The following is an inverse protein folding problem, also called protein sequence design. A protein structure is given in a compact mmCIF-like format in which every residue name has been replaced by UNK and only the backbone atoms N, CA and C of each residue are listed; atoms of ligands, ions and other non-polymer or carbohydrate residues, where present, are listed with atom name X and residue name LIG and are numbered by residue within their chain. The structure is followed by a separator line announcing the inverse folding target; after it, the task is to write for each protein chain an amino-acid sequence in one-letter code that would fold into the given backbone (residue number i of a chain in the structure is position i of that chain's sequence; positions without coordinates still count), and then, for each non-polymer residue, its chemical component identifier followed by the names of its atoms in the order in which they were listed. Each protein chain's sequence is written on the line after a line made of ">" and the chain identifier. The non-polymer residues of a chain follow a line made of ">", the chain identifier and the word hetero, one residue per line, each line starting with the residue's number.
data_IF_749511491165
#
_entry.id   IF_749511491165
#
_cell.length_a   1.000
_cell.length_b   1.000
_cell.length_c   1.000
_cell.angle_alpha   90.00
_cell.angle_beta   90.00
_cell.angle_gamma   90.00
#
_symmetry.space_group_name_H-M   'P 1'
#
loop_
_entity.id
_entity.type
_entity.pdbx_description
1 polymer ?
#
# COMPACT_ATOMS: atom_id res chain seq x y z
N UNK A 1 6.09 -5.10 37.32
CA UNK A 1 5.80 -6.03 36.19
C UNK A 1 5.37 -5.03 34.62
N UNK A 2 7.04 -5.40 34.01
CA UNK A 2 6.58 -4.24 32.63
C UNK A 2 6.84 -4.55 31.34
N UNK A 3 5.79 -5.82 31.84
CA UNK A 3 5.89 -6.78 29.99
C UNK A 3 4.38 -6.42 29.75
N UNK A 4 4.45 -6.04 28.66
CA UNK A 4 3.01 -5.63 27.93
C UNK A 4 3.34 -6.65 26.76
N UNK A 5 3.45 -7.67 26.24
CA UNK A 5 3.55 -8.45 25.44
C UNK A 5 2.84 -9.83 26.04
N UNK A 6 2.32 -10.14 25.75
CA UNK A 6 1.30 -10.94 26.10
C UNK A 6 2.20 -13.01 26.07
N UNK A 7 1.62 -13.47 27.19
CA UNK A 7 2.66 -14.88 26.50
C UNK A 7 2.06 -16.15 26.13
N UNK A 8 0.89 -15.54 25.61
CA UNK A 8 0.16 -16.81 24.80
C UNK A 8 -1.20 -16.51 25.53
N UNK A 9 -2.09 -17.19 24.75
CA UNK A 9 -3.36 -17.11 24.38
C UNK A 9 -3.84 -17.69 25.12
N UNK A 10 -3.65 -18.11 26.68
CA UNK A 10 -4.32 -18.38 27.87
C UNK A 10 -3.69 -17.27 28.77
N UNK A 11 -3.59 -16.00 28.40
CA UNK A 11 -2.89 -14.65 28.98
C UNK A 11 -4.32 -14.16 29.79
N UNK A 12 -4.02 -14.27 31.53
CA UNK A 12 -5.34 -13.87 32.52
C UNK A 12 -5.88 -12.29 31.96
N UNK A 13 -4.52 -11.99 31.48
CA UNK A 13 -4.38 -10.04 30.88
C UNK A 13 -5.79 -9.78 29.81
N UNK A 14 -5.79 -10.89 29.15
CA UNK A 14 -6.58 -11.19 27.62
C UNK A 14 -8.43 -11.16 28.31
N UNK A 15 -8.33 -11.71 29.36
CA UNK A 15 -9.88 -11.62 30.71
C UNK A 15 -10.10 -10.29 30.76
N UNK A 16 -8.84 -9.14 31.24
CA UNK A 16 -9.41 -7.97 31.70
C UNK A 16 -10.44 -7.39 30.92
N UNK A 17 -11.54 -6.55 31.84
CA UNK A 17 -12.35 -5.82 30.96
C UNK A 17 -12.71 -5.32 29.49
N UNK A 18 -11.67 -4.69 29.38
CA UNK A 18 -11.09 -3.67 29.20
C UNK A 18 -10.47 -4.33 27.90
N UNK A 19 -9.88 -5.35 27.82
CA UNK A 19 -9.14 -6.55 26.73
C UNK A 19 -10.44 -7.24 25.91
N UNK A 20 -11.31 -7.70 27.00
CA UNK A 20 -12.36 -8.56 26.57
C UNK A 20 -13.08 -8.67 25.16
N UNK A 21 -13.20 -7.22 24.86
CA UNK A 21 -14.15 -6.57 23.47
C UNK A 21 -12.81 -5.33 23.35
N UNK A 22 -11.53 -5.32 23.29
CA UNK A 22 -10.88 -4.79 22.50
C UNK A 22 -10.27 -5.53 20.56
N UNK A 23 -10.36 -4.50 20.07
CA UNK A 23 -9.82 -4.71 18.69
C UNK A 23 -8.80 -5.39 18.63
N UNK A 24 -8.16 -6.19 18.32
CA UNK A 24 -6.86 -6.53 17.45
C UNK A 24 -6.48 -5.75 15.99
N UNK A 25 -5.62 -5.11 16.34
CA UNK A 25 -5.03 -4.26 15.20
C UNK A 25 -4.21 -5.06 14.03
N UNK A 26 -3.95 -5.05 13.09
CA UNK A 26 -3.52 -6.23 12.41
C UNK A 26 -2.90 -4.93 10.47
N UNK A 27 -1.90 -6.37 10.51
CA UNK A 27 -1.14 -4.86 9.19
C UNK A 27 -2.15 -5.02 7.69
N UNK A 28 -2.78 -6.83 7.86
CA UNK A 28 -2.98 -7.38 6.51
C UNK A 28 -4.32 -7.41 6.72
N UNK A 29 -5.33 -7.32 5.67
CA UNK A 29 -6.75 -7.54 5.65
C UNK A 29 -6.83 -8.99 5.65
N UNK A 30 -6.16 -10.37 5.28
CA UNK A 30 -6.32 -11.68 5.21
C UNK A 30 -6.19 -12.13 6.98
N UNK A 31 -5.45 -11.17 7.62
CA UNK A 31 -5.18 -11.52 8.53
C UNK A 31 -6.71 -11.47 9.61
N UNK A 32 -6.89 -9.61 9.11
CA UNK A 32 -7.87 -9.11 10.10
C UNK A 32 -9.53 -10.17 9.63
N UNK A 33 -9.16 -10.79 8.26
CA UNK A 33 -10.95 -11.59 8.18
C UNK A 33 -10.73 -12.97 8.98
N UNK A 34 -9.40 -13.17 9.04
CA UNK A 34 -9.21 -14.93 9.89
C UNK A 34 -9.55 -14.72 10.88
N UNK A 35 -8.83 -13.92 11.53
CA UNK A 35 -9.35 -13.20 13.32
C UNK A 35 -10.88 -12.95 13.32
N UNK A 36 -11.48 -12.19 12.80
CA UNK A 36 -12.63 -12.04 13.07
C UNK A 36 -13.48 -13.27 12.90
N UNK A 37 -13.70 -14.26 11.38
CA UNK A 37 -14.27 -15.17 11.70
C UNK A 37 -13.91 -16.25 13.19
N UNK A 38 -12.77 -16.36 13.29
CA UNK A 38 -12.11 -17.32 14.44
C UNK A 38 -12.94 -16.80 15.77
N UNK A 39 -12.80 -15.49 15.88
CA UNK A 39 -13.32 -15.36 17.10
C UNK A 39 -14.71 -14.91 17.17
N UNK A 40 -15.36 -15.24 16.32
CA UNK A 40 -16.84 -15.11 16.00
C UNK A 40 -17.44 -16.32 16.31
N UNK A 41 -16.34 -17.40 16.21
CA UNK A 41 -16.72 -18.51 16.41
C UNK A 41 -16.32 -19.04 18.14
N UNK A 42 -15.04 -18.49 18.53
CA UNK A 42 -14.93 -18.73 19.89
C UNK A 42 -16.13 -17.82 20.61
N UNK A 43 -16.64 -16.21 20.16
CA UNK A 43 -17.34 -15.96 21.03
C UNK A 43 -18.96 -16.80 21.08
N UNK A 44 -18.94 -17.48 20.03
CA UNK A 44 -20.39 -18.50 19.67
C UNK A 44 -20.03 -19.91 20.72
N UNK A 45 -19.48 -19.92 20.91
CA UNK A 45 -18.82 -21.00 21.95
C UNK A 45 -19.22 -20.75 23.29
N UNK A 46 -17.93 -19.91 23.64
CA UNK A 46 -18.29 -19.02 24.67
C UNK A 46 -19.45 -18.74 25.31
N UNK A 47 -20.19 -18.07 24.52
CA UNK A 47 -21.38 -17.21 24.65
C UNK A 47 -22.68 -18.36 25.14
N UNK A 48 -22.82 -19.86 24.42
CA UNK A 48 -23.36 -20.30 23.90
C UNK A 48 -24.36 -20.00 23.18
N UNK A 49 -23.75 -19.37 22.21
CA UNK A 49 -25.42 -18.56 21.20
C UNK A 49 -24.71 -18.78 19.94
N UNK A 50 -25.77 -19.58 19.72
CA UNK A 50 -25.66 -20.11 18.19
C UNK A 50 -25.00 -19.15 16.80
N UNK A 51 -24.00 -20.03 16.32
CA UNK A 51 -23.28 -18.99 15.69
C UNK A 51 -24.22 -19.60 14.11
N UNK A 52 -24.35 -18.49 12.61
CA UNK A 52 -25.08 -18.67 12.11
C UNK A 52 -24.35 -17.84 10.57
N UNK A 53 -24.27 -18.41 9.76
CA UNK A 53 -23.58 -17.90 8.29
C UNK A 53 -24.36 -17.29 7.60
N UNK A 54 -24.17 -15.80 7.65
CA UNK A 54 -25.09 -15.20 6.30
C UNK A 54 -24.26 -15.22 5.02
N UNK A 55 -24.68 -15.50 4.28
CA UNK A 55 -24.38 -16.38 2.86
C UNK A 55 -24.51 -15.14 1.56
N UNK A 56 -24.20 -14.10 1.15
CA UNK A 56 -23.92 -13.12 -0.01
C UNK A 56 -24.76 -13.88 -1.19
N UNK A 57 -25.56 -12.74 -1.49
CA UNK A 57 -26.33 -13.38 -3.22
C UNK A 57 -25.52 -12.61 -4.11
N UNK A 58 -24.83 -12.93 -4.87
CA UNK A 58 -23.94 -12.89 -6.10
C UNK A 58 -24.84 -12.64 -7.91
N UNK A 59 -25.31 -11.27 -8.09
CA UNK A 59 -25.87 -11.60 -9.24
C UNK A 59 -24.88 -11.23 -10.30
N UNK A 60 -24.06 -11.83 -10.98
CA UNK A 60 -23.63 -11.30 -12.56
C UNK A 60 -24.19 -10.75 -13.58
N UNK A 61 -24.10 -9.65 -13.91
CA UNK A 61 -24.54 -9.07 -15.43
C UNK A 61 -24.64 -9.69 -16.72
N UNK A 62 -25.15 -9.48 -17.57
CA UNK A 62 -25.53 -10.47 -18.76
C UNK A 62 -23.68 -10.61 -19.26
N UNK A 63 -22.93 -9.65 -19.07
CA UNK A 63 -21.52 -9.74 -20.16
C UNK A 63 -20.86 -10.69 -19.40
N UNK A 64 -21.08 -10.57 -17.71
CA UNK A 64 -20.26 -12.09 -16.95
C UNK A 64 -20.66 -13.07 -17.66
N UNK A 65 -21.86 -13.52 -17.86
CA UNK A 65 -22.47 -14.43 -18.31
C UNK A 65 -22.09 -14.94 -19.88
N UNK A 66 -22.31 -13.96 -20.30
CA UNK A 66 -21.25 -13.96 -22.16
C UNK A 66 -20.31 -14.52 -21.91
N UNK A 67 -19.11 -13.86 -21.23
CA UNK A 67 -17.58 -13.77 -20.90
C UNK A 67 -17.19 -15.46 -20.22
N UNK A 68 -17.82 -15.95 -19.24
CA UNK A 68 -17.33 -16.52 -17.83
C UNK A 68 -18.48 -17.51 -17.56
N UNK A 69 -18.43 -18.84 -17.37
CA UNK A 69 -18.97 -19.84 -16.53
C UNK A 69 -19.00 -19.50 -15.27
N UNK A 70 -20.23 -19.09 -15.35
CA UNK A 70 -21.34 -18.47 -13.73
C UNK A 70 -21.73 -19.95 -12.96
N UNK A 71 -20.35 -21.27 -12.99
CA UNK A 71 -20.96 -22.19 -12.30
C UNK A 71 -20.60 -22.04 -11.12
N UNK A 72 -21.12 -23.05 -9.92
CA UNK A 72 -21.36 -23.33 -8.59
C UNK A 72 -19.99 -23.34 -7.92
N UNK A 73 -18.73 -23.81 -8.69
CA UNK A 73 -17.25 -23.38 -8.41
C UNK A 73 -16.99 -21.68 -8.42
N UNK A 74 -17.67 -21.05 -9.22
CA UNK A 74 -16.96 -19.45 -9.54
C UNK A 74 -17.88 -18.53 -8.60
N UNK A 75 -19.30 -19.00 -8.11
CA UNK A 75 -20.26 -18.47 -6.66
C UNK A 75 -19.41 -18.34 -5.70
N UNK A 76 -18.82 -19.91 -5.36
CA UNK A 76 -17.95 -20.03 -4.21
C UNK A 76 -16.87 -19.39 -3.73
N UNK A 77 -15.68 -19.24 -5.33
CA UNK A 77 -15.04 -18.63 -5.52
C UNK A 77 -15.57 -16.77 -5.46
N UNK A 78 -16.44 -16.10 -5.46
CA UNK A 78 -16.88 -15.02 -5.20
C UNK A 78 -17.10 -14.65 -4.01
N UNK A 79 -17.98 -16.04 -3.02
CA UNK A 79 -18.04 -15.69 -1.53
C UNK A 79 -16.28 -15.56 -1.09
N UNK A 80 -15.06 -15.86 -1.57
CA UNK A 80 -14.16 -15.80 -0.87
C UNK A 80 -13.24 -14.54 -1.37
N UNK A 81 -13.93 -13.60 -2.33
CA UNK A 81 -13.34 -11.80 -2.13
C UNK A 81 -13.19 -11.31 -1.17
N UNK A 82 -12.27 -10.58 -1.18
CA UNK A 82 -12.50 -9.35 0.06
C UNK A 82 -13.17 -8.53 -0.01
N UNK A 83 -13.80 -8.20 1.17
CA UNK A 83 -14.57 -6.79 1.40
C UNK A 83 -14.19 -5.74 0.91
N UNK A 84 -13.09 -5.42 0.43
CA UNK A 84 -12.39 -4.01 -0.07
C UNK A 84 -12.74 -4.24 -1.75
N UNK A 85 -12.98 -5.84 -2.35
CA UNK A 85 -12.85 -5.84 -3.52
C UNK A 85 -14.19 -6.05 -3.90
N UNK A 86 -15.36 -5.96 -3.05
CA UNK A 86 -16.53 -6.23 -3.35
C UNK A 86 -17.32 -4.98 -2.58
N UNK A 87 -16.89 -4.10 -3.13
CA UNK A 87 -17.60 -2.63 -1.85
C UNK A 87 -18.13 -2.95 -0.67
N UNK A 88 -17.27 -3.26 0.26
CA UNK A 88 -17.33 -2.97 2.21
C UNK A 88 -18.78 -4.53 2.13
N UNK A 89 -18.71 -5.42 1.38
CA UNK A 89 -19.98 -6.25 1.21
C UNK A 89 -19.19 -7.51 1.53
N UNK A 90 -19.09 -8.27 2.86
CA UNK A 90 -18.69 -9.70 3.17
C UNK A 90 -19.11 -10.82 2.45
N UNK A 91 -18.62 -11.92 1.75
CA UNK A 91 -19.11 -12.76 1.04
C UNK A 91 -19.94 -13.97 2.18
N UNK A 92 -19.06 -14.40 3.17
CA UNK A 92 -19.61 -14.88 4.36
C UNK A 92 -19.53 -14.10 5.73
N UNK A 93 -20.35 -13.85 6.32
CA UNK A 93 -21.17 -13.08 7.55
C UNK A 93 -21.12 -13.99 8.53
N UNK A 94 -20.29 -14.35 9.68
CA UNK A 94 -20.53 -15.20 10.98
C UNK A 94 -21.57 -13.86 11.72
N UNK A 95 -22.47 -14.50 12.29
CA UNK A 95 -23.66 -13.61 13.14
C UNK A 95 -23.50 -14.67 14.40
N UNK A 96 -23.87 -13.56 15.09
CA UNK A 96 -23.49 -14.51 16.92
C UNK A 96 -24.94 -13.43 17.69
N UNK A 97 -26.08 -14.09 18.34
CA UNK A 97 -26.45 -13.17 19.37
C UNK A 97 -25.87 -12.80 20.24
N UNK A 98 -25.72 -11.50 20.64
CA UNK A 98 -24.37 -10.30 21.55
C UNK A 98 -23.25 -10.26 21.34
N UNK A 99 -22.68 -10.71 19.83
CA UNK A 99 -21.53 -10.45 19.19
C UNK A 99 -21.24 -9.42 19.02
N UNK A 100 -20.39 -8.55 19.07
CA UNK A 100 -19.93 -7.33 18.58
C UNK A 100 -19.32 -7.39 17.13
N UNK A 101 -20.26 -6.34 16.57
CA UNK A 101 -19.86 -5.75 15.11
C UNK A 101 -19.62 -4.38 15.17
N UNK A 102 -19.48 -4.02 13.50
CA UNK A 102 -19.46 -2.65 12.87
C UNK A 102 -19.86 -2.64 11.85
N UNK A 103 -20.84 -1.38 11.48
CA UNK A 103 -21.40 -0.76 10.55
C UNK A 103 -19.80 -0.75 9.32
N UNK A 104 -20.27 -1.94 8.50
CA UNK A 104 -19.32 -1.04 6.89
C UNK A 104 -19.82 -0.72 6.04
N UNK A 105 -21.00 0.32 6.21
CA UNK A 105 -21.57 1.44 5.60
C UNK A 105 -22.13 2.47 5.98
N UNK A 106 -22.51 3.62 5.74
CA UNK A 106 -22.88 4.56 6.43
C UNK A 106 -24.82 4.24 6.24
N UNK A 107 -25.38 4.26 7.42
CA UNK A 107 -26.56 4.28 7.77
C UNK A 107 -27.86 4.98 7.66
N UNK A 108 -27.33 6.04 8.93
CA UNK A 108 -28.05 7.26 9.00
C UNK A 108 -27.11 8.37 9.42
N UNK A 109 -27.38 9.36 8.93
CA UNK A 109 -26.30 10.29 8.99
C UNK A 109 -26.99 11.33 9.71
N UNK A 110 -28.26 10.97 10.09
CA UNK A 110 -28.59 12.67 10.98
C UNK A 110 -27.62 12.86 12.21
N UNK A 111 -28.30 13.86 12.72
CA UNK A 111 -27.38 14.60 13.86
C UNK A 111 -27.96 13.62 15.39
N UNK A 112 -28.76 13.16 15.33
CA UNK A 112 -29.28 12.36 16.41
C UNK A 112 -28.56 11.08 16.37
N UNK A 113 -28.18 10.44 15.37
CA UNK A 113 -28.18 9.11 15.44
C UNK A 113 -26.95 8.85 15.21
N UNK A 114 -26.09 9.56 14.00
CA UNK A 114 -24.69 9.58 13.55
C UNK A 114 -24.30 7.90 13.09
N UNK A 115 -25.24 7.25 12.82
CA UNK A 115 -24.92 5.85 12.08
C UNK A 115 -23.75 5.69 10.67
N UNK A 116 -22.62 5.69 11.01
CA UNK A 116 -21.84 6.51 9.98
C UNK A 116 -21.10 4.77 9.85
N UNK A 117 -20.55 4.53 9.30
CA UNK A 117 -19.55 3.07 8.80
C UNK A 117 -18.34 3.28 9.76
N UNK A 118 -18.03 2.31 10.14
CA UNK A 118 -17.44 1.64 11.01
C UNK A 118 -18.06 2.22 12.82
N UNK A 119 -18.93 2.65 13.12
CA UNK A 119 -19.60 2.51 14.40
C UNK A 119 -19.76 1.07 14.24
N UNK A 120 -19.61 1.12 15.86
CA UNK A 120 -19.31 -0.29 16.78
C UNK A 120 -20.76 -0.44 17.50
N UNK A 121 -21.44 -1.94 17.42
CA UNK A 121 -22.65 -2.10 18.07
C UNK A 121 -22.43 -3.67 18.25
N UNK A 122 -23.44 -3.96 18.97
CA UNK A 122 -24.48 -5.78 19.03
C UNK A 122 -25.62 -5.88 18.80
N UNK A 123 -24.97 -7.28 18.44
CA UNK A 123 -26.30 -8.03 17.46
C UNK A 123 -27.25 -8.23 18.82
N UNK A 124 -28.06 -7.98 18.58
CA UNK A 124 -29.39 -8.07 19.76
C UNK A 124 -30.40 -9.22 19.42
N UNK A 125 -30.82 -9.39 18.48
CA UNK A 125 -32.04 -10.07 17.56
C UNK A 125 -31.83 -9.78 15.85
N UNK A 126 -32.73 -11.03 15.24
CA UNK A 126 -32.65 -10.82 13.74
C UNK A 126 -33.78 -11.89 13.39
N UNK A 127 -34.67 -11.16 12.04
CA UNK A 127 -35.21 -11.89 11.52
C UNK A 127 -34.99 -12.72 10.20
N UNK A 128 -34.90 -14.24 10.86
CA UNK A 128 -34.74 -14.98 9.62
C UNK A 128 -35.47 -15.87 9.29
N UNK A 129 -35.93 -15.95 7.71
CA UNK A 129 -36.95 -16.97 7.19
C UNK A 129 -36.35 -18.31 7.37
N UNK A 130 -37.49 -19.32 7.23
CA UNK A 130 -36.83 -20.60 7.02
C UNK A 130 -36.44 -20.72 5.76
N UNK A 131 -35.34 -21.31 5.67
CA UNK A 131 -34.31 -21.70 4.13
C UNK A 131 -33.85 -20.96 3.56
N UNK A 132 -33.83 -19.27 4.16
CA UNK A 132 -33.13 -18.13 3.54
C UNK A 132 -31.63 -18.34 4.26
N UNK A 133 -30.92 -18.12 2.98
CA UNK A 133 -29.44 -18.43 3.34
C UNK A 133 -28.66 -16.74 4.30
N UNK A 134 -29.40 -15.66 4.26
CA UNK A 134 -29.16 -14.43 5.07
C UNK A 134 -30.59 -14.09 5.39
N UNK A 135 -30.01 -13.38 6.87
CA UNK A 135 -31.20 -12.51 7.68
C UNK A 135 -32.09 -11.83 6.45
N UNK A 136 -33.59 -11.42 6.99
CA UNK A 136 -34.21 -10.36 6.01
C UNK A 136 -33.61 -8.90 7.23
N UNK A 137 -33.36 -9.38 8.40
CA UNK A 137 -32.98 -7.85 9.54
C UNK A 137 -32.07 -8.26 10.40
N UNK A 138 -31.76 -7.64 10.73
CA UNK A 138 -30.64 -7.43 12.34
C UNK A 138 -30.65 -6.57 12.86
N UNK A 139 -30.91 -6.73 14.42
CA UNK A 139 -31.27 -5.72 15.07
C UNK A 139 -29.98 -5.45 15.39
N UNK A 140 -29.11 -3.98 16.08
CA UNK A 140 -28.19 -3.78 16.19
C UNK A 140 -28.26 -2.72 17.50
N UNK A 141 -27.97 -2.73 17.97
CA UNK A 141 -28.03 -2.01 19.31
C UNK A 141 -26.50 -1.19 19.63
N UNK A 142 -26.55 0.18 19.71
CA UNK A 142 -25.43 1.08 19.69
C UNK A 142 -25.77 1.49 21.30
N UNK A 143 -24.30 1.18 21.55
CA UNK A 143 -24.19 1.53 23.48
C UNK A 143 -23.83 2.98 24.11
N UNK A 144 -25.36 3.66 24.43
CA UNK A 144 -25.32 4.75 24.77
C UNK A 144 -25.18 5.95 23.66
N UNK A 145 -26.50 5.01 22.71
CA UNK A 145 -27.61 6.27 22.09
C UNK A 145 -28.97 6.85 22.96
N UNK A 146 -29.12 7.51 22.92
CA UNK A 146 -30.48 8.61 23.47
C UNK A 146 -31.09 8.50 22.43
N UNK A 147 -31.22 8.20 21.41
CA UNK A 147 -32.70 7.96 20.30
C UNK A 147 -33.60 6.50 20.62
N UNK A 148 -34.71 6.45 20.44
CA UNK A 148 -35.42 5.00 20.20
C UNK A 148 -36.58 5.20 18.83
N UNK A 149 -36.05 3.74 18.01
CA UNK A 149 -36.90 4.39 16.92
C UNK A 149 -38.75 3.71 17.29
N UNK A 150 -39.44 4.19 16.81
CA UNK A 150 -40.90 3.61 17.24
C UNK A 150 -40.75 2.27 16.94
N UNK A 151 -41.98 2.00 17.98
CA UNK A 151 -41.81 0.16 17.93
C UNK A 151 -40.56 -0.27 18.70
N UNK A 152 -39.36 0.15 18.89
CA UNK A 152 -38.01 -0.02 19.60
C UNK A 152 -38.68 -0.89 21.17
N UNK A 153 -38.52 -1.43 21.65
CA UNK A 153 -38.50 -2.03 22.84
C UNK A 153 -37.29 -1.88 24.06
N UNK A 154 -36.41 -0.98 23.39
CA UNK A 154 -34.70 -0.18 24.43
C UNK A 154 -34.29 1.22 23.22
N UNK A 155 -33.97 2.29 23.66
CA UNK A 155 -33.21 2.70 22.88
C UNK A 155 -31.90 2.24 22.36
N UNK A 156 -31.79 3.12 21.15
CA UNK A 156 -30.13 2.58 20.58
C UNK A 156 -30.22 1.53 19.96
N UNK A 157 -31.70 0.78 19.57
CA UNK A 157 -31.89 -0.44 18.90
C UNK A 157 -32.19 0.23 17.50
N UNK A 158 -31.53 -0.45 16.06
CA UNK A 158 -31.47 -0.16 15.06
C UNK A 158 -31.88 -1.09 14.40
N UNK A 159 -32.60 -1.23 12.85
CA UNK A 159 -32.76 -2.27 11.79
C UNK A 159 -31.83 -2.33 11.01
N UNK A 160 -31.11 -3.12 10.78
CA UNK A 160 -29.91 -3.24 9.83
C UNK A 160 -30.36 -4.36 8.59
N UNK A 161 -31.15 -3.69 7.57
CA UNK A 161 -31.19 -4.27 5.88
C UNK A 161 -29.91 -4.97 5.03
N UNK A 162 -29.92 -6.04 4.10
CA UNK A 162 -29.01 -6.33 3.47
C UNK A 162 -28.84 -5.10 2.46
N UNK A 163 -27.88 -4.47 2.02
CA UNK A 163 -27.62 -3.72 1.00
C UNK A 163 -27.18 -4.41 -0.25
N UNK A 164 -27.64 -3.69 -1.07
CA UNK A 164 -26.96 -4.06 -2.42
C UNK A 164 -26.30 -3.39 -3.33
N UNK A 165 -24.70 -3.78 -3.39
CA UNK A 165 -23.34 -2.98 -4.20
C UNK A 165 -22.98 -3.64 -5.53
N UNK A 166 -22.61 -3.31 -6.25
CA UNK A 166 -22.37 -3.58 -7.41
C UNK A 166 -20.92 -3.58 -7.58
N UNK A 167 -19.73 -4.76 -7.45
CA UNK A 167 -18.39 -4.90 -7.67
C UNK A 167 -18.50 -5.32 -8.97
N UNK A 168 -16.44 -5.71 -9.55
CA UNK A 168 -16.42 -5.77 -10.61
C UNK A 168 -15.06 -7.09 -10.76
N UNK A 169 -15.49 -8.09 -11.70
CA UNK A 169 -14.59 -8.93 -11.44
C UNK A 169 -13.34 -8.44 -12.31
N UNK A 170 -13.61 -7.63 -13.31
CA UNK A 170 -12.49 -7.29 -14.04
C UNK A 170 -11.56 -5.70 -13.38
N UNK A 171 -11.73 -5.50 -12.14
CA UNK A 171 -11.20 -4.26 -11.43
C UNK A 171 -9.64 -3.81 -12.11
N UNK A 172 -9.27 -5.01 -12.29
CA UNK A 172 -7.65 -4.70 -12.91
C UNK A 172 -7.32 -4.40 -14.58
N UNK A 173 -8.99 -4.10 -14.98
CA UNK A 173 -8.62 -3.85 -16.41
C UNK A 173 -8.96 -2.28 -16.56
N UNK A 174 -8.31 -2.03 -17.98
CA UNK A 174 -8.47 -0.43 -18.04
C UNK A 174 -9.94 0.11 -18.10
N UNK A 175 -10.86 -0.51 -18.46
CA UNK A 175 -12.33 -0.32 -18.90
C UNK A 175 -13.01 -1.53 -18.23
N UNK A 176 -13.33 -1.87 -16.80
CA UNK A 176 -13.90 -3.05 -16.60
C UNK A 176 -15.92 -3.08 -16.51
N UNK A 177 -15.86 -3.66 -17.11
CA UNK A 177 -17.16 -3.82 -17.62
C UNK A 177 -17.74 -5.54 -16.73
N UNK A 178 -17.42 -5.91 -16.16
CA UNK A 178 -17.50 -7.34 -15.62
C UNK A 178 -18.41 -7.13 -14.49
N UNK A 179 -19.26 -6.92 -14.33
CA UNK A 179 -20.30 -6.33 -12.90
C UNK A 179 -20.49 -7.62 -12.51
N UNK A 180 -20.56 -7.72 -11.17
CA UNK A 180 -21.79 -8.51 -10.06
C UNK A 180 -22.03 -7.57 -8.86
N UNK A 181 -23.25 -7.48 -9.13
CA UNK A 181 -24.22 -7.18 -8.01
C UNK A 181 -24.31 -8.37 -6.80
N UNK A 182 -23.17 -7.74 -5.57
CA UNK A 182 -23.68 -8.15 -4.12
C UNK A 182 -24.67 -8.07 -3.66
N UNK A 183 -25.70 -9.12 -2.94
CA UNK A 183 -26.49 -8.28 -1.72
C UNK A 183 -26.35 -9.07 -0.21
N UNK A 184 -26.04 -8.67 0.60
CA UNK A 184 -25.58 -8.78 1.80
C UNK A 184 -25.26 -7.44 3.04
N UNK A 185 -25.82 -7.80 4.37
CA UNK A 185 -25.98 -6.64 5.36
C UNK A 185 -24.33 -6.01 5.31
N UNK A 186 -24.53 -4.94 5.73
CA UNK A 186 -23.46 -4.06 5.67
C UNK A 186 -23.16 -4.11 7.13
N UNK A 187 -22.52 -4.94 7.61
CA UNK A 187 -22.41 -5.16 8.74
C UNK A 187 -20.29 -6.23 8.95
N UNK A 188 -19.62 -5.94 9.49
CA UNK A 188 -18.37 -7.05 9.89
C UNK A 188 -18.24 -7.01 11.63
N UNK A 189 -17.91 -8.48 11.91
CA UNK A 189 -17.21 -8.55 13.00
C UNK A 189 -16.41 -7.62 13.39
N UNK A 190 -16.51 -7.04 14.62
CA UNK A 190 -15.81 -6.46 14.96
C UNK A 190 -14.37 -6.51 16.20
N UNK A 191 -13.68 -7.57 16.04
CA UNK A 191 -12.62 -8.11 16.53
C UNK A 191 -11.43 -7.77 16.11
N UNK A 192 -11.53 -7.18 14.73
CA UNK A 192 -10.15 -7.17 14.46
C UNK A 192 -10.00 -5.85 13.18
N UNK A 193 -9.38 -4.84 12.98
CA UNK A 193 -9.55 -3.86 12.19
C UNK A 193 -7.63 -3.53 11.83
N UNK A 194 -7.89 -3.07 10.45
CA UNK A 194 -5.97 -2.84 10.08
C UNK A 194 -5.55 -1.76 10.18
N UNK A 195 -4.52 -1.32 10.52
CA UNK A 195 -4.07 -0.26 11.00
C UNK A 195 -4.56 1.50 9.95
N UNK A 196 -4.84 1.32 8.62
CA UNK A 196 -5.18 2.00 8.07
C UNK A 196 -6.53 2.21 8.41
N UNK A 197 -7.69 1.14 8.62
CA UNK A 197 -9.45 1.28 9.08
C UNK A 197 -9.19 1.86 10.58
N UNK A 198 -8.33 1.87 11.87
CA UNK A 198 -7.80 2.50 12.76
C UNK A 198 -7.81 3.79 12.49
N UNK A 199 -7.13 3.95 11.67
CA UNK A 199 -6.96 5.85 11.21
C UNK A 199 -7.82 6.45 11.68
N UNK A 200 -7.28 8.17 12.01
CA UNK A 200 -8.51 9.00 13.12
C UNK A 200 -9.32 8.14 14.10
N UNK A 201 -9.47 7.56 14.69
CA UNK A 201 -10.45 6.59 15.15
C UNK A 201 -9.29 6.89 17.14
N UNK A 202 -10.12 6.99 18.04
CA UNK A 202 -9.18 6.58 19.34
C UNK A 202 -10.46 5.32 19.78
N UNK A 203 -9.65 4.30 20.51
CA UNK A 203 -10.21 2.76 20.87
C UNK A 203 -10.06 3.03 22.64
N UNK A 204 -10.58 2.19 22.99
CA UNK A 204 -10.43 2.18 24.44
C UNK A 204 -9.65 1.15 25.18
N UNK A 205 -9.26 0.45 23.93
CA UNK A 205 -8.03 -0.78 24.44
C UNK A 205 -8.09 -1.20 22.86
N UNK A 206 -6.62 -1.59 23.05
CA UNK A 206 -6.14 -2.30 21.64
C UNK A 206 -4.92 -3.21 22.03
N UNK A 207 -5.64 -4.35 20.86
CA UNK A 207 -4.42 -5.82 20.85
C UNK A 207 -3.54 -4.94 19.92
N UNK A 208 -2.16 -5.03 19.72
CA UNK A 208 -1.70 -5.15 18.64
C UNK A 208 -0.55 -6.05 18.22
N UNK A 209 -0.52 -6.75 16.87
CA UNK A 209 0.20 -7.73 16.71
C UNK A 209 1.45 -6.76 16.19
N UNK A 210 2.62 -6.72 16.54
CA UNK A 210 3.77 -5.81 16.12
C UNK A 210 4.50 -7.00 14.73
N UNK A 211 4.09 -8.47 14.88
CA UNK A 211 4.84 -8.91 14.38
C UNK A 211 4.37 -8.97 12.68
N UNK A 212 4.90 -7.48 12.54
CA UNK A 212 5.00 -7.57 10.60
C UNK A 212 5.78 -7.75 9.80
N UNK A 213 5.62 -8.15 8.35
CA UNK A 213 6.48 -8.70 7.56
C UNK A 213 7.55 -7.10 7.00
N UNK A 214 8.55 -7.62 6.53
CA UNK A 214 8.91 -6.60 5.66
C UNK A 214 8.67 -5.79 4.59
N UNK A 215 7.42 -5.85 4.14
CA UNK A 215 6.50 -5.12 3.19
C UNK A 215 5.57 -4.28 3.85
N UNK A 216 5.16 -4.15 5.18
CA UNK A 216 4.20 -3.67 6.08
C UNK A 216 4.98 -1.96 6.21
N UNK A 217 4.59 -1.23 5.92
CA UNK A 217 4.98 0.56 6.19
C UNK A 217 5.38 0.18 7.81
N UNK A 218 6.73 0.90 8.32
CA UNK A 218 7.09 1.18 9.25
C UNK A 218 6.50 2.04 10.27
N UNK A 219 5.51 2.74 9.45
CA UNK A 219 4.33 3.65 10.25
C UNK A 219 3.33 2.64 11.01
N UNK A 220 3.22 1.34 11.06
CA UNK A 220 2.65 0.74 11.14
C UNK A 220 2.01 0.92 12.86
N UNK A 221 3.13 0.50 13.39
CA UNK A 221 3.32 0.50 14.80
C UNK A 221 2.99 1.57 15.32
N UNK A 222 3.18 3.01 15.06
CA UNK A 222 3.35 4.07 15.20
C UNK A 222 1.40 4.21 15.37
N UNK A 223 0.66 4.19 13.95
CA UNK A 223 -0.43 4.45 13.88
C UNK A 223 -1.41 3.34 14.76
N UNK A 224 -0.80 1.98 15.05
CA UNK A 224 -1.67 0.99 16.08
C UNK A 224 -1.58 1.90 17.43
N UNK A 225 -0.36 1.98 18.03
CA UNK A 225 0.00 1.99 19.31
C UNK A 225 -0.60 3.54 20.02
N UNK A 226 -0.82 4.75 18.32
CA UNK A 226 -1.61 6.18 19.45
C UNK A 226 -3.20 5.95 18.83
N UNK A 227 -3.51 5.01 19.31
CA UNK A 227 -5.20 4.51 18.96
C UNK A 227 -5.95 4.72 20.33
N UNK A 228 -4.72 4.45 21.53
CA UNK A 228 -5.37 4.32 22.57
C UNK A 228 -5.01 5.64 23.43
N UNK A 229 -5.55 6.04 24.22
CA UNK A 229 -5.07 7.01 25.65
C UNK A 229 -4.14 7.06 26.12
N UNK A 230 -3.72 6.02 26.56
CA UNK A 230 -3.14 5.53 27.82
C UNK A 230 -1.99 3.81 27.39
N UNK A 231 -0.93 3.93 27.93
CA UNK A 231 -0.21 2.78 27.61
C UNK A 231 -0.72 1.39 28.30
N UNK A 232 -1.58 1.85 29.34
CA UNK A 232 -1.95 0.63 30.20
C UNK A 232 -3.28 -0.07 29.22
N UNK A 233 -3.60 0.67 28.22
CA UNK A 233 -4.82 0.17 27.44
C UNK A 233 -4.49 -0.65 26.18
N UNK A 234 -3.01 -0.83 25.83
CA UNK A 234 -1.98 -1.57 24.82
C UNK A 234 -2.01 -2.82 25.63
N UNK A 235 -2.19 -3.63 24.78
CA UNK A 235 -1.00 -5.21 24.77
C UNK A 235 -0.70 -5.38 23.43
N UNK A 236 0.44 -6.09 23.36
CA UNK A 236 1.71 -6.49 22.23
C UNK A 236 0.78 -8.33 22.12
N UNK A 237 0.41 -8.33 21.08
CA UNK A 237 0.01 -9.88 20.51
C UNK A 237 1.57 -10.62 20.38
N UNK A 238 2.83 -9.84 19.43
CA UNK A 238 3.70 -10.36 19.55
C UNK A 238 4.55 -9.26 19.17
N UNK A 239 5.90 -9.58 19.57
CA UNK A 239 7.07 -8.28 19.11
C UNK A 239 7.83 -9.43 18.02
N UNK A 240 7.91 -8.28 16.98
CA UNK A 240 9.23 -8.48 16.46
C UNK A 240 10.14 -7.91 16.45
N UNK A 241 11.53 -7.74 16.67
CA UNK A 241 12.31 -6.84 16.96
C UNK A 241 12.11 -5.88 15.75
N UNK A 242 11.62 -4.34 16.12
CA UNK A 242 10.96 -3.40 15.44
C UNK A 242 11.96 -2.43 14.95
N UNK A 243 12.60 -2.60 14.16
CA UNK A 243 13.34 -1.46 13.42
C UNK A 243 12.54 -0.75 13.29
N UNK A 244 12.50 0.44 14.33
CA UNK A 244 12.04 1.83 14.44
C UNK A 244 12.75 1.98 12.94
N UNK A 245 11.52 3.56 11.82
CA UNK A 245 12.45 3.98 11.22
C UNK A 245 13.55 4.59 11.36
N UNK A 246 14.72 4.07 10.23
CA UNK A 246 15.91 4.47 10.42
C UNK A 246 16.37 5.22 11.61
N UNK A 247 17.36 4.59 12.40
CA UNK A 247 17.99 4.47 14.28
C UNK A 247 18.24 6.24 13.81
N UNK A 248 18.97 5.94 12.89
CA UNK A 248 19.44 7.71 12.50
C UNK A 248 18.18 9.12 12.62
N UNK A 249 16.79 8.42 12.40
CA UNK A 249 16.45 9.53 12.71
C UNK A 249 15.69 9.66 14.00
N UNK A 250 15.46 8.65 14.61
CA UNK A 250 15.19 8.61 15.79
C UNK A 250 16.17 9.18 16.66
N UNK A 251 17.08 8.74 16.42
CA UNK A 251 18.87 9.59 16.85
C UNK A 251 18.80 11.22 16.71
N UNK A 252 18.63 11.42 15.60
CA UNK A 252 18.48 12.91 15.32
C UNK A 252 17.63 13.79 16.12
N UNK A 253 16.07 13.07 16.08
CA UNK A 253 15.29 13.95 17.00
C UNK A 253 15.16 13.82 18.34
N UNK A 254 16.02 12.46 18.95
CA UNK A 254 16.44 12.23 20.57
C UNK A 254 17.40 13.49 20.55
N UNK A 255 17.82 13.63 19.97
CA UNK A 255 19.54 14.58 19.82
C UNK A 255 18.99 15.87 20.12
N UNK A 256 17.93 16.90 20.27
CA UNK A 256 17.24 17.80 19.40
C UNK A 256 17.82 18.09 18.13
N UNK A 257 18.23 17.57 17.18
CA UNK A 257 18.59 18.07 16.11
C UNK A 257 17.46 18.00 15.11
N UNK A 258 17.38 19.23 14.09
CA UNK A 258 16.39 19.84 13.34
C UNK A 258 16.41 18.52 12.51
N UNK A 259 14.90 17.76 12.42
CA UNK A 259 14.88 16.71 10.94
C UNK A 259 14.34 17.88 9.80
N UNK A 260 15.26 17.41 8.73
CA UNK A 260 14.87 18.03 7.72
C UNK A 260 14.08 16.83 7.00
N UNK A 261 12.46 17.14 7.23
CA UNK A 261 11.34 16.56 6.66
C UNK A 261 11.52 16.38 5.51
N UNK A 262 12.02 17.58 4.37
CA UNK A 262 11.90 17.74 3.28
C UNK A 262 13.04 16.76 2.06
N UNK A 263 14.32 17.06 2.69
CA UNK A 263 15.31 15.80 2.44
C UNK A 263 14.85 14.40 2.30
N UNK A 264 14.18 14.36 3.57
CA UNK A 264 13.72 12.83 4.03
C UNK A 264 12.45 12.01 2.91
N UNK A 265 11.44 13.42 3.03
CA UNK A 265 10.11 12.89 1.86
C UNK A 265 11.06 12.22 0.20
N UNK A 266 11.90 13.50 0.08
CA UNK A 266 12.71 13.63 -1.47
C UNK A 266 13.45 12.51 -1.60
N UNK A 267 13.93 11.79 -0.58
CA UNK A 267 14.53 10.78 -0.50
C UNK A 267 13.81 9.69 -0.65
N UNK A 268 12.82 9.46 -0.08
CA UNK A 268 11.67 8.17 -0.91
C UNK A 268 10.90 9.06 -2.10
N UNK A 269 11.23 10.04 -2.59
CA UNK A 269 9.93 10.23 -3.51
C UNK A 269 10.91 11.26 -3.89
N UNK A 270 11.56 11.14 -5.07
CA UNK A 270 12.40 12.20 -6.31
C UNK A 270 11.00 13.23 -6.65
N UNK A 271 11.30 13.74 -7.02
CA UNK A 271 10.31 15.04 -7.46
C UNK A 271 11.08 15.69 -8.87
N UNK A 272 9.83 16.72 -9.68
CA UNK A 272 10.68 17.52 -10.68
C UNK A 272 9.28 18.49 -11.23
N UNK A 273 9.77 19.70 -11.77
CA UNK A 273 8.62 20.56 -12.23
C UNK A 273 8.40 19.95 -13.41
N UNK A 274 6.99 20.06 -13.56
CA UNK A 274 6.06 19.75 -14.67
C UNK A 274 6.36 21.30 -15.54
N UNK A 275 6.84 21.42 -17.09
CA UNK A 275 6.55 21.96 -18.16
C UNK A 275 5.15 23.17 -18.25
N UNK A 276 4.61 22.41 -18.51
CA UNK A 276 3.19 22.99 -18.51
C UNK A 276 2.54 23.40 -17.36
N UNK A 277 2.60 23.29 -16.19
CA UNK A 277 1.73 23.36 -14.91
C UNK A 277 3.06 23.96 -13.68
N UNK A 278 4.47 24.13 -14.15
CA UNK A 278 4.98 24.74 -13.38
C UNK A 278 5.16 23.96 -11.68
N UNK A 279 4.25 23.01 -11.60
CA UNK A 279 4.11 22.09 -10.27
C UNK A 279 5.28 21.11 -10.00
N UNK A 280 5.71 21.30 -8.84
CA UNK A 280 6.38 19.87 -8.61
C UNK A 280 5.63 18.70 -8.57
N UNK A 281 5.89 17.77 -9.44
CA UNK A 281 5.46 16.52 -9.05
C UNK A 281 6.36 15.17 -9.00
N UNK A 282 5.68 14.12 -7.88
CA UNK A 282 6.76 12.97 -7.71
C UNK A 282 6.92 12.20 -8.85
N UNK A 283 7.55 11.45 -8.78
CA UNK A 283 8.61 10.30 -9.63
C UNK A 283 7.31 9.49 -10.15
N UNK A 284 5.91 9.18 -9.77
CA UNK A 284 4.75 8.68 -10.16
C UNK A 284 4.07 9.02 -10.80
N UNK A 285 3.80 10.75 -11.07
CA UNK A 285 3.48 11.08 -11.83
C UNK A 285 4.06 11.35 -13.65
N UNK A 286 5.09 11.13 -13.64
CA UNK A 286 5.81 10.93 -14.73
C UNK A 286 5.78 9.49 -15.26
N UNK A 287 5.72 9.37 -16.73
CA UNK A 287 5.58 8.38 -17.16
C UNK A 287 7.64 7.62 -17.36
N UNK A 288 8.19 6.93 -17.89
CA UNK A 288 8.89 6.24 -17.57
C UNK A 288 10.08 6.73 -18.89
N UNK A 289 9.46 7.16 -19.95
CA UNK A 289 10.13 8.12 -20.55
C UNK A 289 10.22 9.70 -20.57
N UNK A 290 9.31 10.02 -19.84
CA UNK A 290 9.76 11.12 -19.27
C UNK A 290 10.49 11.47 -18.24
N UNK A 291 9.99 10.50 -17.33
CA UNK A 291 11.35 10.99 -16.27
C UNK A 291 12.76 10.51 -16.65
N UNK A 292 12.59 10.18 -17.48
CA UNK A 292 14.07 9.94 -18.14
C UNK A 292 14.64 11.42 -18.88
N UNK A 293 13.94 11.72 -19.00
CA UNK A 293 14.37 13.52 -19.73
C UNK A 293 14.48 14.43 -18.63
N UNK A 294 13.82 14.16 -17.16
CA UNK A 294 13.91 14.59 -16.13
C UNK A 294 15.86 14.11 -15.54
N UNK A 295 15.70 12.91 -15.59
CA UNK A 295 17.18 12.16 -15.38
C UNK A 295 18.43 12.93 -16.02
N UNK A 296 18.33 13.38 -17.26
CA UNK A 296 19.25 13.79 -18.59
C UNK A 296 18.81 15.47 -18.17
N UNK A 297 18.27 16.08 -17.34
CA UNK A 297 18.54 17.63 -17.27
C UNK A 297 17.45 17.80 -18.33
N UNK A 298 16.70 17.58 -18.34
CA UNK A 298 15.93 18.36 -19.79
C UNK A 298 14.49 18.47 -19.38
N UNK A 299 13.59 19.23 -19.75
CA UNK A 299 12.08 18.97 -19.26
C UNK A 299 11.33 18.34 -20.06
N UNK A 300 10.23 17.69 -18.63
CA UNK A 300 9.59 16.73 -18.38
C UNK A 300 8.12 16.90 -18.34
N UNK A 301 7.06 16.75 -18.98
CA UNK A 301 5.81 17.17 -18.51
C UNK A 301 5.07 15.76 -18.08
N UNK A 302 4.67 15.75 -16.82
CA UNK A 302 3.64 15.29 -15.60
C UNK A 302 2.24 14.40 -16.81
N UNK A 303 2.27 13.26 -16.47
CA UNK A 303 1.16 12.21 -17.31
C UNK A 303 -0.38 13.02 -17.66
N UNK A 304 -0.58 13.68 -16.56
CA UNK A 304 -1.82 14.76 -16.88
C UNK A 304 -1.58 15.68 -17.83
N UNK A 305 -0.38 16.17 -18.51
CA UNK A 305 -0.21 17.44 -19.30
C UNK A 305 0.41 16.76 -20.93
N UNK A 306 0.51 14.84 -20.81
CA UNK A 306 0.99 14.57 -21.85
C UNK A 306 0.36 14.68 -23.37
N UNK A 307 0.83 14.53 -24.58
CA UNK A 307 -0.40 14.60 -25.86
C UNK A 307 -1.45 13.10 -25.68
N UNK A 308 -2.36 13.76 -25.85
CA UNK A 308 -3.72 12.39 -25.85
C UNK A 308 -4.46 11.65 -25.17
N UNK A 309 -4.90 13.03 -23.89
CA UNK A 309 -5.55 12.12 -22.90
C UNK A 309 -6.24 13.48 -22.41
N UNK A 310 -7.72 12.86 -22.33
CA UNK A 310 -9.05 13.57 -22.00
C UNK A 310 -9.24 13.08 -20.70
N UNK A 311 -9.08 13.55 -19.42
CA UNK A 311 -9.95 13.33 -18.42
C UNK A 311 -9.89 11.96 -17.69
N UNK A 312 -9.21 10.79 -17.93
CA UNK A 312 -9.63 9.00 -17.63
C UNK A 312 -8.91 8.12 -17.63
N UNK A 313 -7.30 8.77 -17.03
CA UNK A 313 -6.45 7.95 -16.95
C UNK A 313 -5.87 8.07 -15.48
N UNK A 314 -5.45 7.28 -14.77
CA UNK A 314 -4.53 6.95 -13.58
C UNK A 314 -3.78 8.22 -12.78
N UNK A 315 -3.62 9.47 -12.48
CA UNK A 315 -2.60 10.08 -12.39
C UNK A 315 -1.33 9.80 -11.24
N UNK A 316 -0.75 8.60 -11.63
CA UNK A 316 0.34 8.48 -11.11
C UNK A 316 0.54 6.79 -11.39
N UNK A 317 1.72 6.48 -12.02
CA UNK A 317 2.11 5.06 -12.15
C UNK A 317 2.42 3.96 -10.83
N UNK A 318 2.38 2.91 -10.50
CA UNK A 318 3.11 2.11 -9.79
C UNK A 318 4.17 1.68 -9.88
N UNK A 319 5.09 2.63 -9.28
CA UNK A 319 6.11 2.07 -8.69
C UNK A 319 7.06 0.81 -8.70
N UNK A 320 7.85 -0.25 -9.15
CA UNK A 320 8.26 -1.21 -8.84
C UNK A 320 8.78 -1.41 -7.60
N UNK A 321 8.14 -2.85 -6.70
CA UNK A 321 9.16 -3.02 -5.82
C UNK A 321 10.24 -3.53 -5.90
N UNK A 322 11.38 -2.55 -4.69
CA UNK A 322 12.79 -3.12 -4.52
C UNK A 322 13.53 -2.09 -5.50
N UNK A 323 13.26 -1.28 -6.04
CA UNK A 323 14.01 0.06 -6.49
C UNK A 323 15.34 0.15 -5.85
N UNK A 324 16.31 -0.22 -6.22
CA UNK A 324 17.89 0.05 -5.85
C UNK A 324 17.97 1.30 -4.67
N UNK A 325 18.81 1.58 -3.51
CA UNK A 325 18.83 2.61 -3.03
C UNK A 325 20.37 2.86 -2.93
N UNK A 326 20.99 4.08 -3.22
CA UNK A 326 22.05 4.56 -3.57
C UNK A 326 22.57 5.91 -2.15
N UNK A 327 23.55 6.05 -1.98
CA UNK A 327 23.91 7.46 -0.91
C UNK A 327 24.44 8.47 -1.78
N UNK A 328 23.78 9.68 -2.05
CA UNK A 328 24.13 10.87 -2.29
C UNK A 328 25.52 11.51 -1.61
N UNK A 329 26.29 11.54 -2.10
CA UNK A 329 28.27 12.53 -1.92
C UNK A 329 27.72 13.93 -1.61
N UNK A 330 26.89 14.27 -2.09
CA UNK A 330 26.46 15.85 -1.82
C UNK A 330 25.78 16.04 -0.78
N UNK A 331 24.67 15.35 -0.36
CA UNK A 331 23.70 15.58 0.76
C UNK A 331 23.72 14.92 1.78
N UNK A 332 24.48 13.50 1.35
CA UNK A 332 24.73 12.02 2.43
C UNK A 332 23.40 11.58 2.69
N UNK A 333 22.48 11.74 2.08
CA UNK A 333 21.34 11.36 2.18
C UNK A 333 20.98 9.71 0.92
N UNK A 334 20.82 8.34 1.89
CA UNK A 334 20.18 7.54 1.17
C UNK A 334 19.10 7.67 -0.19
N UNK A 335 18.79 7.54 -1.16
CA UNK A 335 17.86 8.23 -2.17
C UNK A 335 17.63 6.84 -3.39
N UNK A 336 16.62 7.04 -3.70
CA UNK A 336 15.94 5.83 -5.01
C UNK A 336 16.85 5.86 -5.81
N UNK A 337 17.34 5.07 -6.75
CA UNK A 337 18.27 5.49 -7.89
C UNK A 337 17.82 6.18 -9.02
N UNK A 338 16.39 5.94 -8.92
CA UNK A 338 16.02 6.77 -9.88
C UNK A 338 16.01 8.85 -9.61
N UNK A 339 16.86 8.79 -8.55
CA UNK A 339 17.20 10.49 -8.23
C UNK A 339 18.02 11.26 -8.29
N UNK A 340 19.40 9.84 -9.36
CA UNK A 340 20.41 9.97 -9.52
C UNK A 340 20.29 10.27 -11.04
N UNK A 341 21.00 10.48 -11.96
CA UNK A 341 21.48 10.88 -13.54
C UNK A 341 21.50 9.52 -13.76
N UNK A 342 20.97 8.98 -14.94
CA UNK A 342 21.44 7.50 -15.40
C UNK A 342 22.81 7.34 -16.19
N UNK A 343 23.39 8.17 -16.51
CA UNK A 343 25.00 8.64 -16.90
C UNK A 343 25.73 8.59 -15.79
N UNK A 344 25.68 9.41 -14.62
CA UNK A 344 26.58 9.08 -13.63
C UNK A 344 26.48 7.70 -12.93
N UNK A 345 25.45 6.88 -13.26
CA UNK A 345 25.77 5.52 -12.55
C UNK A 345 26.41 4.43 -13.49
N UNK A 346 26.25 4.93 -15.00
CA UNK A 346 27.01 4.10 -15.63
C UNK A 346 28.52 4.20 -15.63
N UNK A 347 28.85 5.34 -15.40
CA UNK A 347 30.59 5.53 -15.18
C UNK A 347 31.46 4.82 -14.04
N UNK A 348 32.74 4.38 -14.02
CA UNK A 348 33.09 3.66 -12.89
C UNK A 348 33.36 4.09 -11.71
N UNK A 349 33.33 5.30 -11.78
CA UNK A 349 33.66 6.29 -10.39
C UNK A 349 32.19 6.88 -9.69
N UNK A 350 31.34 6.03 -10.02
CA UNK A 350 30.27 5.87 -9.82
C UNK A 350 29.87 6.19 -8.08
N UNK A 351 30.43 5.03 -7.38
CA UNK A 351 30.25 4.59 -6.13
C UNK A 351 30.83 5.56 -5.65
N UNK A 352 32.24 6.30 -5.78
CA UNK A 352 32.78 7.37 -5.14
C UNK A 352 32.28 8.80 -5.55
N UNK A 353 31.77 8.80 -6.29
CA UNK A 353 31.09 10.08 -6.78
C UNK A 353 29.84 10.57 -6.76
N UNK A 354 29.01 9.97 -6.82
CA UNK A 354 27.31 10.06 -7.01
C UNK A 354 26.93 10.63 -6.05
N UNK A 355 26.23 11.99 -7.16
CA UNK A 355 25.02 13.09 -6.71
C UNK A 355 24.04 13.08 -7.34
N UNK A 356 22.59 13.54 -6.43
CA UNK A 356 21.52 13.20 -6.82
C UNK A 356 21.02 14.19 -7.63
N UNK A 357 20.39 14.52 -8.55
CA UNK A 357 19.62 15.36 -9.40
C UNK A 357 19.46 17.04 -8.58
N UNK A 358 19.29 17.31 -7.23
CA UNK A 358 19.06 18.62 -7.17
C UNK A 358 20.01 18.84 -6.78
N UNK A 359 21.34 18.14 -5.86
CA UNK A 359 22.27 18.77 -5.96
C UNK A 359 23.37 18.72 -6.95
N UNK A 360 23.10 18.56 -7.93
CA UNK A 360 23.63 18.97 -9.31
C UNK A 360 22.98 19.89 -9.94
N UNK A 361 21.75 20.53 -9.33
CA UNK A 361 21.48 21.31 -10.18
C UNK A 361 21.43 23.03 -8.77
N UNK A 362 21.89 22.93 -7.78
CA UNK A 362 22.57 23.52 -7.03
C UNK A 362 24.12 24.02 -7.19
N UNK A 363 24.41 23.41 -8.18
CA UNK A 363 26.19 23.73 -9.00
C UNK A 363 26.61 24.84 -9.64
N UNK A 364 26.75 25.81 -9.69
CA UNK A 364 26.92 27.01 -10.77
C UNK A 364 28.12 27.09 -11.55
N UNK A 365 29.55 26.08 -11.30
CA UNK A 365 30.59 26.31 -12.16
C UNK A 365 30.92 24.64 -12.18
N UNK A 366 31.25 24.50 -13.12
CA UNK A 366 32.18 23.13 -14.06
C UNK A 366 33.18 23.48 -14.70
N UNK A 367 33.89 22.23 -13.97
CA UNK A 367 35.60 22.01 -14.77
C UNK A 367 34.95 21.43 -16.07
N UNK A 368 35.96 22.17 -16.92
CA UNK A 368 35.99 21.01 -18.19
C UNK A 368 37.22 20.25 -18.44
N UNK A 369 36.06 19.28 -18.80
CA UNK A 369 37.59 17.73 -19.04
C UNK A 369 38.93 18.25 -20.23
N UNK A 370 38.13 19.52 -21.18
CA UNK A 370 39.13 18.82 -22.28
C UNK A 370 40.18 20.14 -22.11
N UNK A 371 39.80 21.34 -21.66
CA UNK A 371 40.52 22.64 -21.25
C UNK A 371 40.59 23.03 -20.15
N UNK A 372 40.32 21.90 -19.10
CA UNK A 372 40.82 22.35 -17.48
C UNK A 372 40.37 23.44 -16.85
N UNK A 373 39.47 24.05 -17.65
CA UNK A 373 39.15 25.66 -17.36
C UNK A 373 38.16 25.20 -15.94
N UNK A 374 37.76 26.13 -15.38
CA UNK A 374 36.37 26.43 -14.32
C UNK A 374 35.56 27.09 -14.96
N UNK A 375 34.26 27.03 -15.82
CA UNK A 375 33.41 28.08 -16.26
C UNK A 375 32.29 28.21 -15.55
N UNK A 376 30.84 28.91 -15.95
CA UNK A 376 29.61 28.86 -15.48
C UNK A 376 29.14 27.22 -16.49
N UNK A 377 27.70 26.72 -15.45
CA UNK A 377 27.54 25.70 -15.99
C UNK A 377 26.60 26.36 -17.18
N UNK A 378 26.21 27.65 -17.21
CA UNK A 378 25.70 27.96 -18.84
C UNK A 378 26.59 28.38 -20.31
N UNK A 379 27.73 28.20 -19.90
CA UNK A 379 28.45 27.77 -20.77
C UNK A 379 28.60 26.13 -21.51
N UNK A 380 27.93 25.34 -20.52
CA UNK A 380 27.79 23.56 -21.16
C UNK A 380 25.95 23.64 -21.31
N UNK A 381 26.22 22.54 -22.11
CA UNK A 381 25.21 21.67 -22.37
C UNK A 381 24.45 21.27 -21.34
N UNK A 382 22.93 21.79 -21.39
CA UNK A 382 22.14 21.29 -20.18
C UNK A 382 22.08 20.32 -19.48
N UNK A 383 22.35 19.07 -20.86
CA UNK A 383 22.52 17.80 -20.46
C UNK A 383 24.03 17.66 -19.88
N UNK A 384 25.05 18.30 -19.59
CA UNK A 384 26.25 18.22 -19.35
C UNK A 384 26.53 18.52 -17.55
N UNK A 385 25.19 19.01 -17.37
CA UNK A 385 24.74 19.21 -16.02
C UNK A 385 24.47 17.47 -14.82
N UNK A 386 24.59 16.89 -16.25
CA UNK A 386 24.10 15.08 -15.32
C UNK A 386 25.46 14.80 -14.95
N UNK A 387 26.51 14.99 -15.60
CA UNK A 387 28.07 14.80 -15.88
C UNK A 387 29.05 15.84 -15.12
N UNK A 388 29.45 16.28 -14.17
CA UNK A 388 29.94 17.28 -14.19
C UNK A 388 31.25 17.18 -13.76
N UNK A 389 31.65 15.76 -14.17
CA UNK A 389 33.32 15.15 -13.96
C UNK A 389 33.74 14.53 -15.39
N UNK A 390 32.85 15.21 -16.33
CA UNK A 390 33.33 14.46 -17.89
C UNK A 390 32.71 15.71 -18.18
N UNK A 391 32.55 16.77 -17.81
CA UNK A 391 31.94 17.88 -18.61
C UNK A 391 32.36 18.54 -19.43
N UNK A 392 32.28 18.75 -21.35
CA UNK A 392 32.70 19.49 -21.89
C UNK A 392 32.05 20.58 -21.73
N UNK A 393 32.89 21.91 -22.13
CA UNK A 393 32.15 23.16 -22.28
C UNK A 393 31.79 23.27 -23.85
N UNK A 394 31.10 24.23 -24.17
CA UNK A 394 30.14 24.58 -25.61
C UNK A 394 31.45 24.61 -27.04
N UNK A 395 32.38 25.41 -26.35
CA UNK A 395 33.60 25.62 -27.37
C UNK A 395 34.53 24.60 -27.29
N UNK A 396 34.67 23.65 -26.74
CA UNK A 396 35.53 22.23 -27.21
C UNK A 396 34.49 21.57 -27.40
N UNK A 397 33.46 21.25 -27.25
CA UNK A 397 32.27 20.76 -27.48
C UNK A 397 32.29 21.18 -29.73
N UNK A 398 32.09 22.70 -29.63
CA UNK A 398 32.04 22.87 -31.00
C UNK A 398 33.29 21.96 -31.80
N UNK A 399 35.02 22.32 -31.17
CA UNK A 399 36.36 22.46 -31.91
C UNK A 399 36.23 20.90 -32.11
N UNK A 400 35.69 19.94 -31.23
CA UNK A 400 36.09 18.37 -31.51
C UNK A 400 35.27 18.04 -32.83
N UNK A 401 33.44 18.71 -33.03
CA UNK A 401 32.92 18.37 -33.88
C UNK A 401 33.35 19.16 -35.22
N UNK A 402 34.35 19.92 -35.44
CA UNK A 402 35.13 20.37 -36.15
C UNK A 402 36.58 19.98 -36.71
N UNK A 403 36.69 19.05 -35.90
CA UNK A 403 37.47 17.98 -36.76
C UNK A 403 37.44 17.11 -38.30
N UNK A 404 37.78 16.88 -38.86
CA UNK A 404 37.79 15.67 -39.91
C UNK A 404 37.53 14.65 -39.88
N UNK A 405 38.59 14.11 -38.31
CA UNK A 405 38.98 12.89 -38.28
C UNK A 405 37.46 12.09 -37.55
N UNK A 406 36.63 12.33 -37.16
CA UNK A 406 35.73 11.59 -36.60
C UNK A 406 34.21 12.11 -37.78
N UNK A 407 34.51 12.57 -39.13
CA UNK A 407 32.97 12.75 -39.97
C UNK A 407 32.05 11.06 -40.72
N UNK A 408 32.59 10.06 -39.55
CA UNK A 408 31.67 9.05 -39.66
C UNK A 408 31.58 8.16 -38.58
N UNK A 409 30.76 8.69 -37.81
CA UNK A 409 30.12 8.18 -36.24
C UNK A 409 28.99 8.79 -35.72
N UNK A 410 28.21 9.78 -36.55
CA UNK A 410 26.65 10.53 -36.11
C UNK A 410 26.02 10.39 -37.25
N UNK A 411 25.52 8.80 -37.59
CA UNK A 411 24.50 8.41 -37.61
C UNK A 411 24.37 7.05 -37.49
N UNK A 412 23.99 6.74 -35.94
CA UNK A 412 22.42 5.24 -35.87
C UNK A 412 22.60 5.54 -34.31
N UNK A 413 21.31 5.39 -34.27
CA UNK A 413 20.93 4.89 -33.29
C UNK A 413 21.43 3.15 -32.64
N UNK A 414 21.31 2.86 -31.03
CA UNK A 414 21.78 1.53 -30.82
C UNK A 414 23.32 0.87 -30.90
N UNK A 415 23.99 0.64 -30.11
CA UNK A 415 25.11 -0.90 -29.90
C UNK A 415 26.00 -0.46 -28.89
N UNK A 416 25.83 -1.47 -28.03
CA UNK A 416 26.66 -2.33 -27.91
C UNK A 416 28.23 -2.35 -27.81
N UNK A 417 29.09 -2.24 -27.09
CA UNK A 417 30.45 -2.88 -27.16
C UNK A 417 30.74 -3.80 -26.40
N UNK A 418 30.93 -4.80 -27.48
CA UNK A 418 31.57 -6.27 -27.21
C UNK A 418 32.38 -6.55 -28.69
N UNK A 419 33.58 -6.71 -28.73
CA UNK A 419 34.84 -6.95 -28.34
C UNK A 419 35.78 -6.64 -29.00
N UNK A 420 37.28 -7.27 -28.60
CA UNK A 420 38.23 -8.47 -28.42
C UNK A 420 39.40 -7.72 -28.18
N UNK A 421 40.27 -8.65 -27.32
CA UNK A 421 41.88 -9.03 -27.69
C UNK A 421 41.88 -10.09 -26.09
N UNK A 422 42.68 -11.05 -27.07
CA UNK A 422 42.21 -12.28 -25.97
C UNK A 422 42.85 -12.41 -25.05
N UNK A 423 43.08 -13.82 -24.44
CA UNK A 423 43.50 -14.92 -24.22
C UNK A 423 42.70 -16.18 -23.38
N UNK A 424 42.87 -17.21 -23.86
CA UNK A 424 42.31 -18.35 -23.79
C UNK A 424 42.72 -19.35 -22.47
N UNK A 425 42.05 -19.49 -21.83
CA UNK A 425 42.27 -20.76 -20.67
C UNK A 425 41.08 -21.25 -19.94
N UNK A 426 40.41 -22.45 -20.53
CA UNK A 426 39.91 -23.65 -20.24
C UNK A 426 39.45 -23.71 -18.57
N UNK A 427 38.40 -23.93 -18.09
CA UNK A 427 38.28 -24.48 -16.72
C UNK A 427 36.82 -25.20 -16.54
N UNK A 428 36.12 -25.80 -16.38
CA UNK A 428 35.28 -27.31 -16.42
C UNK A 428 34.16 -26.51 -15.83
N UNK A 429 32.82 -27.49 -15.36
CA UNK A 429 32.03 -27.11 -15.41
C UNK A 429 31.64 -27.67 -13.68
N UNK A 430 31.12 -27.21 -13.04
CA UNK A 430 29.76 -27.49 -12.63
C UNK A 430 28.46 -27.21 -12.47
N UNK A 431 26.96 -27.94 -12.53
CA UNK A 431 25.37 -27.02 -12.80
C UNK A 431 24.84 -26.81 -11.11
N UNK A 432 24.78 -25.77 -11.14
CA UNK A 432 23.45 -25.10 -10.33
C UNK A 432 21.84 -25.66 -10.75
N UNK A 433 21.50 -26.65 -10.09
CA UNK A 433 20.24 -27.10 -9.64
C UNK A 433 19.82 -25.73 -9.22
N UNK A 434 18.42 -25.58 -9.95
CA UNK A 434 17.20 -24.65 -9.99
C UNK A 434 16.33 -25.61 -8.45
N UNK A 435 15.42 -24.46 -7.84
CA UNK A 435 14.75 -24.54 -7.03
C UNK A 435 13.25 -24.85 -7.25
N UNK A 436 12.66 -26.17 -7.72
CA UNK A 436 11.67 -26.82 -7.71
C UNK A 436 10.57 -25.64 -7.20
N UNK A 437 8.78 -25.38 -7.30
CA UNK A 437 8.15 -24.92 -6.93
C UNK A 437 7.94 -26.03 -5.81
N UNK A 438 7.98 -26.17 -5.00
CA UNK A 438 7.38 -27.32 -3.59
C UNK A 438 5.61 -26.67 -3.76
N UNK A 439 4.99 -28.16 -3.80
CA UNK A 439 3.60 -28.12 -3.93
C UNK A 439 3.24 -27.72 -2.26
N UNK A 440 1.71 -27.30 -2.31
CA UNK A 440 0.98 -27.37 -1.01
C UNK A 440 -0.21 -27.21 -2.10
N UNK A 441 -0.53 -29.14 -1.90
CA UNK A 441 -2.05 -29.66 -2.26
C UNK A 441 -3.16 -28.83 -0.86
N UNK A 442 -4.43 -28.67 -1.80
CA UNK A 442 -5.82 -29.53 -1.21
C UNK A 442 -6.01 -29.94 -0.07
N UNK A 443 -6.69 -29.66 0.56
CA UNK A 443 -7.70 -30.09 1.61
C UNK A 443 -9.13 -28.78 1.88
N UNK A 444 -9.80 -28.99 1.72
CA UNK A 444 -11.25 -28.38 1.81
C UNK A 444 -12.56 -29.33 0.80
N UNK A 445 -12.88 -30.32 1.20
CA UNK A 445 -13.67 -31.23 -0.01
C UNK A 445 -14.07 -32.63 1.02
N UNK A 446 -15.20 -31.75 1.91
CA UNK A 446 -16.35 -32.65 2.64
C UNK A 446 -17.21 -31.73 3.48
N UNK A 447 -18.18 -31.37 3.33
CA UNK A 447 -19.17 -30.93 4.11
C UNK A 447 -20.37 -31.02 3.41
N UNK A 448 -20.65 -30.89 2.46
CA UNK A 448 -22.39 -31.07 1.65
C UNK A 448 -22.58 -32.40 1.12
N UNK A 449 -22.74 -32.89 2.37
CA UNK A 449 -24.05 -34.42 1.90
C UNK A 449 -25.42 -34.13 1.67
#
# INVERSE_FOLDING_TARGET
>A
ARRRVIVGPGDPRLGEEKFRWAAAIVANNDAKYQINKDRAEDYSRAAESPLRWSVALDAPSAEVLQTHECDKAARVRWLQYHDRDTENLSGMLPLAVGMRVVLADHLDCAEDKLLLRGSAGRIHSWVWKENDLRPTCVYVKFDGATWQLDGAPEPGLYPVYPARKVWKLDAKRKKPVLKIARTQLPLAPAYAITAHGSQGKTLPAALVDFNVDKRTDVTFGTVAASRVRSREAVRALALHPWRAGSPALLLQQLRGEEVNWEAFREAKAPSAACEKRKEAKTLDYFSDRQWERVRANRSAICLACGPGKGEQKALKRKLPSGLARLDCRGCKFRKLEDAFPRAQLQQDDSEAKRRCLKCLKEVDILECSVCESTKQISEFNSAMATMPWAAVCADCAADVRRQPKWGRLVHLPDLRLVLSGGRRCGAQRPPLVGPQPALFELRFARLLG
#
